data_IF_352676424469
#
_entry.id   IF_352676424469
#
_cell.length_a   1.000
_cell.length_b   1.000
_cell.length_c   1.000
_cell.angle_alpha   90.00
_cell.angle_beta   90.00
_cell.angle_gamma   90.00
#
_symmetry.space_group_name_H-M   'P 1'
#
loop_
_entity.id
_entity.type
_entity.pdbx_description
1 polymer ?
#
# COMPACT_ATOMS: atom_id res chain seq x y z
N UNK A 1 1.73 37.01 17.35
CA UNK A 1 2.07 36.83 16.03
C UNK A 1 1.25 35.69 15.37
N UNK A 2 0.21 35.80 14.21
CA UNK A 2 -1.02 34.87 14.16
C UNK A 2 0.21 33.68 13.79
N UNK A 3 -0.45 32.51 14.23
CA UNK A 3 -0.01 31.33 13.50
C UNK A 3 -0.15 31.19 12.11
N UNK A 4 0.36 29.89 11.32
CA UNK A 4 0.24 30.23 10.28
C UNK A 4 -1.00 29.16 9.76
N UNK A 5 -1.39 28.47 10.66
CA UNK A 5 -3.01 27.62 11.23
C UNK A 5 -3.92 28.65 10.94
N UNK A 6 -4.05 29.84 11.40
CA UNK A 6 -5.00 30.48 11.46
C UNK A 6 -5.11 31.51 9.82
N UNK A 7 -4.13 31.52 9.22
CA UNK A 7 -3.84 31.61 7.67
C UNK A 7 -4.86 30.80 7.15
N UNK A 8 -4.04 29.40 7.36
CA UNK A 8 -4.55 28.49 6.72
C UNK A 8 -6.25 28.43 6.65
N UNK A 9 -6.66 28.66 7.99
CA UNK A 9 -8.07 28.42 8.16
C UNK A 9 -8.93 29.40 7.64
N UNK A 10 -8.60 30.30 7.56
CA UNK A 10 -9.22 31.98 6.87
C UNK A 10 -9.24 31.26 5.22
N UNK A 11 -7.86 31.07 4.97
CA UNK A 11 -7.66 30.85 3.40
C UNK A 11 -8.68 29.56 2.98
N UNK A 12 -8.73 28.45 3.44
CA UNK A 12 -9.72 27.09 3.52
C UNK A 12 -10.76 27.81 3.63
N UNK A 13 -11.61 28.73 4.32
CA UNK A 13 -12.86 28.94 4.49
C UNK A 13 -13.12 30.09 3.08
N UNK A 14 -12.51 31.01 2.91
CA UNK A 14 -12.55 32.87 2.51
C UNK A 14 -12.13 32.01 0.48
N UNK A 15 -10.72 31.38 0.66
CA UNK A 15 -10.24 31.37 -0.55
C UNK A 15 -9.46 29.75 -1.07
N UNK A 16 -10.80 28.69 -1.11
CA UNK A 16 -9.95 27.64 -0.73
C UNK A 16 -9.32 26.65 -2.17
N UNK A 17 -9.17 27.34 -3.41
CA UNK A 17 -8.29 27.02 -4.30
C UNK A 17 -6.82 27.46 -3.86
N UNK A 18 -6.55 28.58 -3.11
CA UNK A 18 -5.27 29.24 -2.68
C UNK A 18 -4.85 27.78 -1.43
N UNK A 19 -5.88 27.89 -0.33
CA UNK A 19 -5.65 26.65 0.69
C UNK A 19 -5.09 25.42 0.01
N UNK A 20 -5.60 24.73 -1.24
CA UNK A 20 -5.61 23.43 -1.44
C UNK A 20 -4.10 23.94 -2.73
N UNK A 21 -4.16 24.72 -3.15
CA UNK A 21 -2.82 24.85 -3.98
C UNK A 21 -1.47 24.88 -2.73
N UNK A 22 -1.56 25.37 -1.72
CA UNK A 22 -0.56 25.43 -0.74
C UNK A 22 -0.08 23.82 -0.25
N UNK A 23 -0.84 23.34 0.17
CA UNK A 23 -1.36 22.09 0.76
C UNK A 23 -0.48 21.05 -0.23
N UNK A 24 -0.99 21.47 -1.25
CA UNK A 24 -0.08 20.36 -2.67
C UNK A 24 1.41 20.22 -3.04
N UNK A 25 2.05 22.12 -2.80
CA UNK A 25 2.81 22.44 -3.12
C UNK A 25 3.96 21.81 -1.80
N UNK A 26 3.25 22.05 -0.91
CA UNK A 26 3.75 20.93 0.33
C UNK A 26 4.23 19.46 0.46
N UNK A 27 2.80 19.11 -0.14
CA UNK A 27 3.24 17.31 -0.14
C UNK A 27 4.12 17.05 -1.47
N UNK A 28 3.98 18.20 -2.75
CA UNK A 28 5.19 17.76 -3.50
C UNK A 28 6.35 18.01 -3.18
N UNK A 29 6.89 19.20 -2.06
CA UNK A 29 8.23 19.14 -1.45
C UNK A 29 8.69 18.29 -0.61
N UNK A 30 7.71 17.83 0.07
CA UNK A 30 7.80 16.76 0.85
C UNK A 30 8.44 15.29 -0.17
N UNK A 31 7.52 15.21 -0.99
CA UNK A 31 8.00 13.77 -1.85
C UNK A 31 9.82 14.21 -2.61
N UNK A 32 9.98 15.42 -3.41
CA UNK A 32 11.50 16.34 -3.04
C UNK A 32 12.19 15.69 -2.21
N UNK A 33 12.03 16.45 -0.65
CA UNK A 33 12.78 16.22 0.55
C UNK A 33 13.25 15.38 0.72
N UNK A 34 12.01 13.88 0.93
CA UNK A 34 12.15 12.66 0.80
C UNK A 34 13.37 11.70 0.03
N UNK A 35 13.66 12.22 -1.50
CA UNK A 35 14.23 12.16 -2.18
C UNK A 35 15.54 12.65 -2.25
N UNK A 36 15.81 13.73 -1.46
CA UNK A 36 16.75 13.96 -1.25
C UNK A 36 17.71 13.64 0.10
N UNK A 37 16.89 13.49 0.95
CA UNK A 37 17.22 12.61 2.18
C UNK A 37 17.87 11.21 2.36
N UNK A 38 17.15 10.59 0.77
CA UNK A 38 17.84 9.05 0.46
C UNK A 38 18.73 9.20 -0.34
N UNK A 39 19.29 10.43 -1.15
CA UNK A 39 20.31 10.29 -1.79
C UNK A 39 21.63 10.85 -0.61
N UNK A 40 21.42 11.68 0.20
CA UNK A 40 22.22 11.76 0.86
C UNK A 40 23.14 10.89 1.75
N UNK A 41 21.56 9.99 1.83
CA UNK A 41 22.04 8.64 2.83
C UNK A 41 22.86 7.61 2.30
N UNK A 42 22.31 7.64 0.53
CA UNK A 42 23.69 6.65 -0.24
C UNK A 42 25.24 7.33 -0.34
N UNK A 43 25.32 8.88 -0.15
CA UNK A 43 26.67 9.20 -0.29
C UNK A 43 27.24 9.19 0.99
N UNK A 44 26.37 9.28 1.90
CA UNK A 44 26.95 9.09 3.22
C UNK A 44 27.65 7.59 3.55
N UNK A 45 26.98 6.59 3.02
CA UNK A 45 27.20 5.18 2.75
C UNK A 45 28.97 5.27 2.11
N UNK A 46 28.82 6.05 0.61
CA UNK A 46 30.01 6.33 0.20
C UNK A 46 30.90 6.43 0.52
N UNK A 47 30.76 7.85 1.77
CA UNK A 47 31.72 8.79 2.28
C UNK A 47 32.40 7.39 3.28
N UNK A 48 31.68 6.90 3.95
CA UNK A 48 32.02 5.95 5.04
C UNK A 48 33.19 5.13 4.18
N UNK A 49 32.53 4.31 2.92
CA UNK A 49 33.77 3.06 1.86
C UNK A 49 34.50 3.70 1.62
N UNK A 50 34.83 5.19 1.42
CA UNK A 50 36.25 6.10 1.00
C UNK A 50 37.05 6.52 2.02
N UNK A 51 36.66 6.24 3.46
CA UNK A 51 37.64 6.96 4.63
C UNK A 51 37.52 8.16 4.59
N UNK A 52 36.52 8.62 4.00
CA UNK A 52 36.04 10.22 4.02
C UNK A 52 35.10 10.96 5.20
N UNK A 53 35.52 11.37 6.32
CA UNK A 53 35.08 11.71 7.09
C UNK A 53 34.97 13.28 7.20
N UNK A 54 35.34 13.74 6.13
CA UNK A 54 34.83 15.10 6.25
C UNK A 54 33.74 15.57 5.05
N UNK A 55 33.58 14.37 4.22
CA UNK A 55 32.21 14.74 3.74
C UNK A 55 31.16 14.10 4.39
N UNK A 56 31.62 13.19 4.95
CA UNK A 56 30.52 12.20 5.93
C UNK A 56 29.96 12.95 7.04
N UNK A 57 31.03 13.93 7.42
CA UNK A 57 30.06 14.73 8.94
C UNK A 57 29.11 16.19 7.94
N UNK A 58 29.88 16.78 6.58
CA UNK A 58 29.39 17.63 5.89
C UNK A 58 27.78 17.34 5.22
N UNK A 59 27.69 15.91 4.83
CA UNK A 59 26.38 15.28 4.57
C UNK A 59 25.56 14.80 5.62
N UNK A 60 26.42 14.73 6.61
CA UNK A 60 25.39 14.41 8.01
C UNK A 60 24.54 15.61 8.59
N UNK A 61 25.42 17.04 8.29
CA UNK A 61 24.30 18.12 8.63
C UNK A 61 23.52 18.77 7.56
N UNK A 62 23.83 18.47 6.41
CA UNK A 62 22.80 18.72 5.40
C UNK A 62 21.16 17.83 5.67
N UNK A 63 21.94 16.40 5.98
CA UNK A 63 20.79 15.72 6.23
C UNK A 63 19.70 15.77 7.28
N UNK A 64 20.89 16.39 8.76
CA UNK A 64 19.79 17.08 9.66
C UNK A 64 19.15 18.40 9.67
N UNK A 65 19.67 19.51 8.39
CA UNK A 65 18.65 20.56 8.11
C UNK A 65 17.83 20.16 7.30
N UNK A 66 17.36 19.16 6.78
CA UNK A 66 16.80 19.10 5.69
C UNK A 66 15.44 18.12 6.22
N UNK A 67 16.17 17.71 7.49
CA UNK A 67 15.09 16.60 8.28
C UNK A 67 13.89 17.31 9.24
N UNK A 68 14.82 18.61 9.69
CA UNK A 68 14.08 19.97 10.41
C UNK A 68 13.06 20.68 9.56
N UNK A 69 13.55 20.82 8.24
CA UNK A 69 12.36 21.15 7.24
C UNK A 69 11.47 20.23 6.65
N UNK A 70 11.64 19.10 6.76
CA UNK A 70 10.52 18.40 6.34
C UNK A 70 9.64 18.02 7.53
N UNK A 71 10.25 17.77 8.77
CA UNK A 71 9.37 17.91 10.32
C UNK A 71 8.46 19.63 9.93
N UNK A 72 8.96 20.61 9.56
CA UNK A 72 7.94 21.56 9.45
C UNK A 72 6.74 21.75 9.05
N UNK A 73 7.68 20.64 7.51
CA UNK A 73 6.49 21.21 6.50
C UNK A 73 5.14 19.57 6.69
N UNK A 74 5.54 19.07 7.50
CA UNK A 74 4.89 17.55 8.32
C UNK A 74 3.72 18.46 8.92
N UNK A 75 4.51 18.94 9.93
CA UNK A 75 3.88 19.39 11.22
C UNK A 75 2.58 20.58 10.61
N UNK A 76 2.65 21.49 9.47
CA UNK A 76 2.02 22.12 8.90
C UNK A 76 0.68 21.43 8.28
N UNK A 77 0.79 19.87 7.54
CA UNK A 77 0.11 19.12 6.57
C UNK A 77 -1.05 18.29 7.98
N UNK A 78 0.05 18.10 8.91
CA UNK A 78 -0.90 17.26 9.84
C UNK A 78 -2.00 18.01 10.88
N UNK A 79 -1.98 19.09 10.59
CA UNK A 79 -2.83 20.23 11.33
C UNK A 79 -3.99 20.67 10.41
N UNK A 80 -3.22 20.98 8.74
CA UNK A 80 -4.38 20.67 7.89
C UNK A 80 -5.28 19.45 7.58
N UNK A 81 -4.98 18.54 8.04
CA UNK A 81 -5.71 17.54 8.31
C UNK A 81 -6.88 17.45 9.41
N UNK A 82 -6.48 18.18 10.11
CA UNK A 82 -7.57 17.90 11.84
C UNK A 82 -8.94 18.03 10.96
N UNK A 83 -10.29 17.28 10.93
CA UNK A 83 -11.54 17.44 11.39
C UNK A 83 -11.86 18.63 11.75
N UNK A 84 -12.34 19.72 11.32
CA UNK A 84 -12.84 20.71 12.15
C UNK A 84 -14.10 20.02 12.07
N UNK A 85 -14.84 20.09 13.50
CA UNK A 85 -16.19 20.23 14.36
C UNK A 85 -16.78 21.09 13.73
N UNK A 86 -17.83 20.84 12.75
CA UNK A 86 -19.37 21.64 13.19
C UNK A 86 -20.04 22.47 12.59
N UNK A 87 -21.50 22.10 11.73
CA UNK A 87 -22.65 22.68 11.07
C UNK A 87 -22.92 23.03 9.77
N UNK A 88 -23.93 22.61 9.02
CA UNK A 88 -25.09 22.40 8.30
C UNK A 88 -24.75 23.87 8.14
N UNK A 89 -24.97 23.92 6.61
CA UNK A 89 -25.90 24.31 5.28
C UNK A 89 -26.68 23.20 4.25
N UNK A 90 -27.98 23.32 4.89
CA UNK A 90 -28.78 22.19 3.62
C UNK A 90 -28.36 22.27 2.05
N UNK A 91 -28.39 20.85 1.40
CA UNK A 91 -27.98 21.19 0.31
C UNK A 91 -29.61 21.00 -0.87
N UNK A 92 -29.20 22.15 -1.70
CA UNK A 92 -29.87 21.97 -2.81
C UNK A 92 -29.67 21.19 -3.94
N UNK A 93 -30.90 20.78 -4.64
CA UNK A 93 -30.95 19.54 -5.53
C UNK A 93 -29.85 19.71 -6.67
N UNK A 94 -29.38 20.60 -7.14
CA UNK A 94 -29.16 20.42 -8.69
C UNK A 94 -27.43 20.62 -9.25
N UNK A 95 -26.40 20.92 -8.09
CA UNK A 95 -25.11 20.86 -8.40
C UNK A 95 -24.49 19.35 -8.39
N UNK A 96 -23.92 19.48 -9.32
CA UNK A 96 -23.28 18.30 -9.44
C UNK A 96 -21.67 18.36 -8.77
N UNK A 97 -21.44 17.74 -7.72
CA UNK A 97 -19.87 18.33 -7.18
C UNK A 97 -18.60 18.07 -8.13
N UNK A 98 -18.05 18.97 -8.14
CA UNK A 98 -16.63 18.99 -9.08
C UNK A 98 -16.00 17.67 -8.08
N UNK A 99 -15.03 16.84 -8.06
CA UNK A 99 -14.29 15.88 -7.84
C UNK A 99 -12.79 16.33 -8.10
N UNK A 100 -11.69 16.03 -7.99
CA UNK A 100 -10.34 15.91 -8.29
C UNK A 100 -9.85 14.21 -8.26
N UNK A 101 -8.46 14.19 -8.93
CA UNK A 101 -8.20 13.02 -8.63
C UNK A 101 -7.12 12.57 -6.96
N UNK A 102 -6.84 14.01 -6.62
CA UNK A 102 -6.06 13.78 -5.22
C UNK A 102 -7.17 13.63 -4.04
N UNK A 103 -8.83 13.80 -4.76
CA UNK A 103 -9.54 12.78 -3.22
C UNK A 103 -9.22 11.58 -3.05
N UNK A 104 -9.75 11.26 -1.57
CA UNK A 104 -9.93 9.68 -1.50
C UNK A 104 -11.58 9.10 -1.93
N UNK A 105 -11.20 8.15 -2.49
CA UNK A 105 -12.11 7.50 -3.91
C UNK A 105 -12.59 6.37 -2.73
N UNK A 106 -12.77 5.71 -1.82
CA UNK A 106 -12.56 4.81 -0.89
C UNK A 106 -14.93 4.98 -1.20
N UNK A 107 -14.97 3.86 -0.93
CA UNK A 107 -16.46 3.70 -1.48
C UNK A 107 -17.65 4.65 -2.14
N UNK A 108 -16.63 5.14 -3.13
CA UNK A 108 -17.49 6.05 -4.09
C UNK A 108 -17.11 5.38 -5.78
N UNK A 109 -18.59 5.88 -5.84
CA UNK A 109 -18.71 5.35 -7.27
C UNK A 109 -18.73 6.12 -8.17
N UNK A 110 -18.04 6.09 -9.20
CA UNK A 110 -18.22 7.08 -10.19
C UNK A 110 -19.14 7.07 -11.06
N UNK A 111 -19.52 7.73 -11.87
CA UNK A 111 -20.54 8.20 -12.94
C UNK A 111 -19.84 8.72 -13.94
N UNK A 112 -19.00 9.94 -14.15
CA UNK A 112 -18.38 10.49 -15.76
C UNK A 112 -16.92 10.88 -14.84
N UNK A 113 -16.21 11.21 -15.82
CA UNK A 113 -15.26 12.07 -15.99
C UNK A 113 -14.99 13.09 -17.06
N UNK A 114 -13.77 13.87 -16.99
CA UNK A 114 -13.88 15.21 -18.33
C UNK A 114 -12.74 14.68 -18.23
N UNK A 115 -12.24 15.10 -19.63
CA UNK A 115 -10.68 15.05 -19.81
C UNK A 115 -11.01 15.96 -21.37
N UNK A 116 -10.12 16.87 -21.34
CA UNK A 116 -9.88 18.15 -22.33
C UNK A 116 -11.24 18.45 -22.60
N UNK A 117 -12.10 19.29 -21.69
CA UNK A 117 -13.47 19.43 -21.78
C UNK A 117 -14.69 18.74 -22.55
N UNK A 118 -14.26 17.37 -22.71
CA UNK A 118 -15.06 16.17 -23.19
C UNK A 118 -15.43 15.30 -21.66
N UNK A 119 -16.88 15.45 -21.68
CA UNK A 119 -17.34 14.17 -20.42
C UNK A 119 -17.51 12.76 -21.01
N UNK A 120 -17.08 11.84 -20.26
CA UNK A 120 -17.32 10.29 -20.41
C UNK A 120 -18.25 9.53 -19.23
N UNK A 121 -19.30 9.09 -20.05
CA UNK A 121 -20.18 7.92 -18.94
C UNK A 121 -19.44 7.19 -18.55
N UNK A 122 -19.52 6.93 -17.56
CA UNK A 122 -18.40 5.22 -17.16
C UNK A 122 -19.59 4.75 -15.40
N UNK A 123 -19.36 3.54 -15.90
CA UNK A 123 -20.47 2.72 -14.44
C UNK A 123 -19.17 2.15 -13.28
N UNK A 124 -17.83 2.08 -14.14
CA UNK A 124 -17.06 2.06 -13.00
C UNK A 124 -15.75 2.82 -12.87
N UNK A 125 -14.61 2.74 -11.93
CA UNK A 125 -13.20 3.02 -12.04
C UNK A 125 -12.43 2.29 -13.25
N UNK A 126 -12.87 0.91 -13.34
CA UNK A 126 -12.07 -0.04 -13.99
C UNK A 126 -12.76 0.40 -15.87
N UNK A 127 -13.77 0.64 -15.78
CA UNK A 127 -14.00 1.63 -16.99
C UNK A 127 -14.08 2.88 -17.12
N UNK A 128 -13.28 4.01 -16.28
CA UNK A 128 -13.06 5.33 -16.29
C UNK A 128 -11.43 4.90 -17.22
N UNK A 129 -10.87 3.85 -16.22
CA UNK A 129 -9.02 3.60 -16.90
C UNK A 129 -9.01 3.36 -18.27
N UNK A 130 -9.72 2.31 -18.40
CA UNK A 130 -10.45 1.78 -20.18
C UNK A 130 -10.44 2.46 -21.31
N UNK A 131 -11.94 3.49 -20.58
CA UNK A 131 -11.95 4.22 -21.57
C UNK A 131 -10.82 5.22 -22.20
N UNK A 132 -10.52 6.17 -20.33
CA UNK A 132 -9.09 6.95 -20.70
C UNK A 132 -7.94 6.67 -21.60
N UNK A 133 -7.40 5.09 -21.43
CA UNK A 133 -6.57 4.55 -21.75
C UNK A 133 -6.95 4.90 -23.42
N UNK A 134 -8.61 4.49 -24.02
CA UNK A 134 -8.44 4.57 -25.20
C UNK A 134 -8.92 5.44 -26.07
N UNK A 135 -9.47 6.64 -25.33
CA UNK A 135 -9.30 7.93 -25.99
C UNK A 135 -7.68 8.59 -26.61
N UNK A 136 -6.55 8.29 -25.72
CA UNK A 136 -5.05 8.71 -25.72
C UNK A 136 -4.83 8.04 -26.80
N UNK A 137 -5.39 6.41 -26.43
CA UNK A 137 -4.72 5.67 -28.04
C UNK A 137 -4.74 6.52 -29.38
N UNK A 138 -6.67 7.09 -29.42
CA UNK A 138 -7.20 7.51 -30.56
C UNK A 138 -6.32 8.86 -31.19
N UNK A 139 -5.58 9.51 -30.14
CA UNK A 139 -4.97 10.69 -29.99
C UNK A 139 -3.59 10.51 -30.40
N UNK A 140 -3.15 9.25 -30.32
CA UNK A 140 -1.94 8.86 -30.47
C UNK A 140 -1.68 7.55 -30.16
N UNK A 141 -1.84 6.55 -31.25
CA UNK A 141 -1.68 5.44 -31.35
C UNK A 141 -0.33 4.47 -30.59
N UNK A 142 0.27 5.38 -30.58
CA UNK A 142 1.83 4.80 -29.60
C UNK A 142 1.52 4.67 -28.35
N UNK A 143 1.24 5.65 -27.93
CA UNK A 143 1.00 5.79 -26.48
C UNK A 143 1.16 4.66 -25.52
N UNK A 144 0.16 3.79 -25.78
CA UNK A 144 0.16 2.54 -24.77
C UNK A 144 1.57 1.91 -24.77
N UNK A 145 2.41 1.65 -25.95
CA UNK A 145 3.60 0.59 -26.21
C UNK A 145 4.39 2.11 -25.63
N UNK A 146 4.34 3.03 -25.09
CA UNK A 146 5.63 4.07 -24.16
C UNK A 146 5.56 3.87 -22.90
N UNK A 147 4.11 2.81 -22.49
CA UNK A 147 4.34 2.63 -20.60
C UNK A 147 4.68 1.15 -20.49
N UNK A 148 4.88 0.33 -21.70
CA UNK A 148 5.91 -0.84 -21.04
C UNK A 148 6.47 -0.75 -21.14
N UNK A 149 7.50 -1.58 -19.88
CA UNK A 149 8.65 -1.63 -19.21
C UNK A 149 9.28 -0.31 -18.26
N UNK A 150 7.97 1.04 -18.29
CA UNK A 150 8.42 2.09 -18.03
C UNK A 150 8.09 1.91 -16.44
N UNK A 151 9.26 2.06 -15.73
CA UNK A 151 9.16 2.01 -14.36
C UNK A 151 7.98 2.47 -13.47
N UNK A 152 7.75 3.98 -14.09
CA UNK A 152 6.62 4.36 -13.76
C UNK A 152 5.18 3.73 -13.61
N UNK A 153 5.69 2.73 -14.50
CA UNK A 153 3.93 2.10 -14.61
C UNK A 153 4.33 0.32 -14.36
N UNK A 154 5.07 0.62 -12.92
CA UNK A 154 5.46 -0.80 -12.60
C UNK A 154 4.74 -1.33 -11.41
N UNK A 155 3.91 -2.31 -10.97
CA UNK A 155 3.53 -2.72 -9.96
C UNK A 155 4.35 -3.48 -9.51
N UNK A 156 4.37 -3.60 -7.87
CA UNK A 156 5.38 -4.74 -6.99
C UNK A 156 5.27 -6.20 -8.05
N UNK A 157 4.30 -6.66 -8.15
CA UNK A 157 4.03 -8.00 -8.68
C UNK A 157 3.74 -8.37 -10.49
N UNK A 158 3.51 -7.17 -11.03
CA UNK A 158 2.83 -7.29 -12.61
C UNK A 158 3.45 -6.02 -12.90
N UNK A 159 3.58 -5.66 -14.13
CA UNK A 159 3.51 -4.31 -15.06
C UNK A 159 2.13 -4.06 -15.02
N UNK A 160 1.75 -2.64 -15.43
CA UNK A 160 0.10 -2.41 -15.51
C UNK A 160 -0.40 -2.56 -17.01
N UNK A 161 0.67 -2.02 -17.76
CA UNK A 161 0.42 -2.53 -19.38
C UNK A 161 1.71 -3.32 -19.77
N UNK A 162 0.64 -4.51 -20.40
CA UNK A 162 1.87 -5.60 -21.15
C UNK A 162 1.07 -6.30 -22.51
N UNK A 163 1.63 -7.07 -23.16
CA UNK A 163 1.35 -7.47 -23.96
C UNK A 163 1.05 -8.81 -23.96
N UNK A 164 0.84 -9.37 -22.86
CA UNK A 164 0.29 -10.55 -22.09
C UNK A 164 -0.55 -10.39 -21.47
N UNK A 165 -2.09 -10.64 -21.62
CA UNK A 165 -2.74 -10.43 -21.28
C UNK A 165 -3.24 -11.54 -19.75
N UNK A 166 -3.20 -10.67 -18.43
CA UNK A 166 -3.33 -11.24 -17.09
C UNK A 166 -4.99 -11.92 -17.39
N UNK A 167 -5.14 -13.42 -16.74
CA UNK A 167 -6.82 -13.43 -17.22
C UNK A 167 -7.24 -12.87 -15.90
N UNK A 168 -8.84 -12.66 -16.17
CA UNK A 168 -10.00 -11.71 -15.58
C UNK A 168 -9.61 -10.93 -14.96
N UNK A 169 -8.00 -10.08 -15.23
CA UNK A 169 -7.37 -8.99 -14.21
C UNK A 169 -7.48 -8.24 -15.09
N UNK A 170 -6.93 -8.43 -16.45
CA UNK A 170 -6.29 -7.28 -17.40
C UNK A 170 -7.38 -6.92 -18.53
N UNK A 171 -7.36 -5.41 -19.13
CA UNK A 171 -8.49 -5.79 -20.28
C UNK A 171 -7.43 -5.16 -21.82
N UNK A 172 -7.98 -5.06 -22.74
CA UNK A 172 -7.37 -5.02 -23.70
C UNK A 172 -7.79 -3.33 -24.21
N UNK A 173 -6.74 -2.40 -24.58
CA UNK A 173 -6.42 -1.57 -24.94
C UNK A 173 -7.07 -1.14 -26.34
N UNK A 174 -7.73 -0.31 -27.11
CA UNK A 174 -9.04 -0.95 -28.19
C UNK A 174 -8.15 -0.52 -29.55
N UNK A 175 -7.85 -0.53 -30.76
CA UNK A 175 -6.94 -0.84 -31.72
C UNK A 175 -5.02 -0.70 -31.44
N UNK A 176 -5.23 -1.94 -30.28
CA UNK A 176 -3.81 -2.37 -29.89
C UNK A 176 -3.65 -3.86 -29.72
N UNK A 177 -2.18 -4.01 -29.15
CA UNK A 177 -2.17 -5.48 -29.11
C UNK A 177 -1.72 -5.29 -27.37
N UNK A 178 -1.84 -4.26 -26.69
CA UNK A 178 -1.60 -4.13 -25.45
C UNK A 178 -2.74 -4.19 -24.28
N UNK A 179 -2.52 -4.59 -23.18
CA UNK A 179 -3.62 -5.02 -22.21
C UNK A 179 -2.83 -4.20 -20.80
N UNK A 180 -4.31 -3.54 -20.18
CA UNK A 180 -4.15 -2.63 -19.35
C UNK A 180 -4.41 -3.70 -17.69
N UNK A 181 -3.64 -3.63 -16.51
CA UNK A 181 -4.45 -4.25 -15.47
C UNK A 181 -5.61 -3.24 -14.66
N UNK A 182 -6.22 -4.06 -15.13
CA UNK A 182 -7.35 -3.27 -13.89
C UNK A 182 -8.25 -3.84 -12.34
N UNK A 183 -7.66 -4.72 -11.87
CA UNK A 183 -7.61 -5.46 -11.10
C UNK A 183 -7.22 -4.58 -9.59
N UNK A 184 -7.83 -3.46 -9.50
CA UNK A 184 -7.25 -2.10 -8.79
C UNK A 184 -8.62 -1.78 -7.84
N UNK A 185 -8.42 -1.19 -6.55
CA UNK A 185 -9.27 -0.45 -5.85
C UNK A 185 -9.42 1.21 -6.57
N UNK A 186 -10.15 1.88 -6.38
CA UNK A 186 -10.51 3.25 -6.75
C UNK A 186 -9.44 4.12 -6.77
N UNK A 187 -8.52 4.41 -5.73
CA UNK A 187 -7.68 5.04 -4.93
C UNK A 187 -6.29 4.57 -6.03
N UNK A 188 -6.31 3.22 -6.10
CA UNK A 188 -5.14 2.32 -7.08
C UNK A 188 -5.47 3.09 -8.41
N UNK A 189 -6.70 3.00 -9.04
CA UNK A 189 -6.83 3.12 -10.41
C UNK A 189 -6.39 4.99 -10.61
N UNK A 190 -6.96 5.91 -9.66
CA UNK A 190 -6.57 6.84 -9.41
C UNK A 190 -5.69 7.40 -9.84
N UNK A 191 -4.78 6.43 -8.73
CA UNK A 191 -3.20 6.90 -8.57
C UNK A 191 -2.57 6.44 -9.92
N UNK A 192 -3.06 5.57 -10.73
CA UNK A 192 -2.83 5.46 -12.14
C UNK A 192 -2.98 5.97 -13.06
N UNK A 193 -4.58 6.68 -13.37
CA UNK A 193 -4.89 8.06 -14.02
C UNK A 193 -3.83 9.13 -13.82
N UNK A 194 -3.79 9.59 -12.87
CA UNK A 194 -2.26 11.01 -12.33
C UNK A 194 -1.27 10.44 -12.82
N UNK A 195 -0.59 9.18 -12.84
CA UNK A 195 0.80 9.11 -12.91
C UNK A 195 0.53 8.99 -15.07
N UNK A 196 -0.49 8.49 -15.20
CA UNK A 196 -0.23 9.00 -17.47
C UNK A 196 -0.66 10.06 -17.36
N UNK A 197 -1.55 10.86 -16.75
CA UNK A 197 -1.43 12.70 -17.06
C UNK A 197 -0.05 13.29 -16.70
N UNK A 198 0.63 12.81 -15.72
CA UNK A 198 1.94 13.25 -15.21
C UNK A 198 2.95 12.57 -16.80
N UNK A 199 2.89 11.64 -17.22
CA UNK A 199 3.93 10.99 -17.84
C UNK A 199 3.33 12.30 -19.40
N UNK A 200 2.19 11.96 -19.40
CA UNK A 200 1.79 13.67 -20.83
C UNK A 200 2.27 14.45 -20.50
N UNK A 201 2.54 15.08 -19.70
CA UNK A 201 2.40 16.21 -19.23
C UNK A 201 1.57 17.12 -19.10
N UNK A 202 0.45 16.33 -18.94
CA UNK A 202 -1.07 16.83 -18.80
C UNK A 202 -1.21 17.32 -17.31
N UNK A 203 -2.22 18.33 -17.56
CA UNK A 203 -2.69 18.83 -16.18
C UNK A 203 -3.78 17.63 -15.45
N UNK A 204 -3.32 17.69 -13.74
CA UNK A 204 -4.39 17.10 -13.06
C UNK A 204 -5.53 17.84 -13.13
N UNK A 205 -5.48 19.08 -13.00
CA UNK A 205 -6.81 19.64 -13.10
C UNK A 205 -7.89 19.80 -14.45
N UNK A 206 -7.40 19.06 -15.74
CA UNK A 206 -8.15 19.17 -16.65
C UNK A 206 -8.95 17.48 -16.21
N UNK A 207 -8.65 16.83 -15.76
CA UNK A 207 -9.56 15.70 -14.96
C UNK A 207 -10.35 15.75 -13.80
N UNK A 208 -11.56 16.02 -14.33
CA UNK A 208 -12.63 15.96 -12.89
C UNK A 208 -13.29 14.84 -13.18
N UNK A 209 -13.56 14.52 -11.85
CA UNK A 209 -14.81 13.41 -12.19
C UNK A 209 -16.32 13.38 -10.96
N UNK A 210 -17.12 12.97 -11.40
CA UNK A 210 -18.49 12.82 -11.25
C UNK A 210 -18.48 11.65 -10.65
N UNK A 211 -19.50 12.09 -9.47
CA UNK A 211 -19.23 10.58 -8.64
C UNK A 211 -21.18 10.56 -8.26
N UNK A 212 -21.67 9.37 -8.07
CA UNK A 212 -23.08 8.94 -7.58
C UNK A 212 -23.14 9.29 -6.23
N UNK A 213 -23.53 10.50 -5.98
CA UNK A 213 -24.37 11.12 -4.62
C UNK A 213 -25.10 9.96 -3.98
N UNK A 214 -26.41 9.64 -4.55
CA UNK A 214 -27.47 8.66 -4.41
C UNK A 214 -26.47 6.75 -4.32
N UNK A 215 -25.34 6.76 -4.73
CA UNK A 215 -24.23 5.68 -4.69
C UNK A 215 -24.03 4.76 -2.81
N UNK A 216 -25.47 4.91 -2.18
CA UNK A 216 -25.33 4.18 -1.08
C UNK A 216 -24.39 2.86 -1.49
N UNK A 217 -23.10 2.62 -1.31
CA UNK A 217 -22.58 1.26 -1.02
C UNK A 217 -23.46 0.58 -0.92
N UNK A 218 -23.96 -0.78 -1.85
CA UNK A 218 -24.15 -1.60 -0.98
C UNK A 218 -23.17 -2.07 0.07
N UNK A 219 -23.10 -2.74 0.97
CA UNK A 219 -22.35 -3.22 1.71
C UNK A 219 -23.07 -4.66 0.98
N UNK A 220 -21.83 -5.04 -0.02
CA UNK A 220 -21.05 -6.15 -0.22
C UNK A 220 -20.88 -6.44 1.07
N UNK A 221 -21.59 -6.98 1.84
CA UNK A 221 -20.84 -7.88 2.83
C UNK A 221 -19.81 -8.84 1.93
N UNK A 222 -18.54 -7.95 1.92
CA UNK A 222 -17.25 -8.14 1.95
C UNK A 222 -17.49 -8.77 3.47
N UNK A 223 -17.23 -10.14 3.94
CA UNK A 223 -17.33 -10.13 5.09
C UNK A 223 -16.68 -9.23 5.94
N UNK A 224 -17.46 -8.72 6.81
CA UNK A 224 -16.66 -7.49 7.73
C UNK A 224 -15.24 -7.70 7.89
N UNK A 225 -14.46 -6.48 7.01
CA UNK A 225 -13.42 -6.34 8.09
C UNK A 225 -13.75 -6.18 9.67
N UNK A 226 -13.67 -7.61 10.26
CA UNK A 226 -14.66 -7.85 11.14
C UNK A 226 -14.06 -6.67 11.86
N UNK A 227 -15.23 -5.89 12.64
CA UNK A 227 -15.00 -6.06 14.62
C UNK A 227 -14.15 -7.72 14.56
N UNK A 228 -13.48 -7.46 14.83
CA UNK A 228 -12.11 -8.85 15.33
C UNK A 228 -13.23 -10.33 14.80
N UNK A 229 -12.55 -10.82 13.29
CA UNK A 229 -13.26 -12.13 12.82
C UNK A 229 -13.82 -12.72 13.88
N UNK A 230 -14.86 -13.14 13.57
CA UNK A 230 -15.99 -13.40 15.08
C UNK A 230 -15.19 -14.76 15.55
N UNK A 231 -14.55 -14.33 16.65
CA UNK A 231 -13.63 -14.60 16.93
C UNK A 231 -13.77 -16.55 16.94
N UNK A 232 -12.65 -17.34 15.70
CA UNK A 232 -12.89 -18.44 15.45
C UNK A 232 -12.80 -18.97 16.70
N UNK A 233 -12.85 -19.97 17.42
CA UNK A 233 -12.78 -19.32 19.15
C UNK A 233 -11.51 -18.89 19.99
N UNK A 234 -10.21 -19.15 19.36
CA UNK A 234 -8.92 -19.13 19.43
C UNK A 234 -8.45 -17.60 19.03
N UNK A 235 -9.17 -16.71 18.22
CA UNK A 235 -8.05 -15.59 17.76
C UNK A 235 -7.59 -15.51 16.31
N UNK A 236 -6.68 -14.24 16.39
CA UNK A 236 -6.09 -14.04 15.21
C UNK A 236 -5.15 -15.48 14.69
N UNK A 237 -4.58 -15.33 13.82
CA UNK A 237 -4.00 -16.84 13.42
C UNK A 237 -2.42 -17.16 14.01
N UNK A 238 -1.90 -15.75 13.76
CA UNK A 238 -0.80 -16.23 14.87
C UNK A 238 -0.64 -16.55 16.60
N UNK A 239 -1.87 -15.80 17.03
CA UNK A 239 -2.33 -16.37 18.30
C UNK A 239 -2.61 -17.79 18.51
N UNK A 240 -3.53 -18.37 17.41
CA UNK A 240 -4.06 -19.63 17.71
C UNK A 240 -3.05 -20.55 17.18
N UNK A 241 -1.87 -20.49 16.23
CA UNK A 241 -0.89 -21.45 16.23
C UNK A 241 0.21 -21.08 17.57
N UNK A 242 0.08 -20.10 17.78
CA UNK A 242 0.74 -20.04 19.16
C UNK A 242 0.54 -20.59 20.47
N UNK A 243 -1.03 -21.07 20.36
CA UNK A 243 -1.68 -21.55 21.13
C UNK A 243 -1.53 -22.91 21.21
N UNK A 244 -1.88 -23.27 19.82
CA UNK A 244 -1.51 -24.88 19.70
C UNK A 244 -0.37 -25.35 19.65
N UNK A 245 0.78 -24.87 19.35
CA UNK A 245 2.04 -25.26 19.94
C UNK A 245 2.48 -25.11 21.65
N UNK A 246 1.65 -24.14 22.35
CA UNK A 246 1.79 -24.14 23.50
C UNK A 246 1.37 -25.94 24.27
N UNK A 247 -0.08 -25.79 23.39
CA UNK A 247 -0.65 -27.02 23.78
C UNK A 247 -0.08 -28.09 23.34
N UNK A 248 0.87 -28.60 22.47
CA UNK A 248 1.86 -29.66 22.49
C UNK A 248 3.03 -29.58 22.73
N UNK A 249 3.40 -28.36 23.85
CA UNK A 249 4.77 -28.31 24.37
C UNK A 249 4.16 -29.00 25.98
N UNK A 250 3.16 -28.35 26.38
CA UNK A 250 2.25 -29.14 27.31
C UNK A 250 2.02 -30.50 27.47
N UNK A 251 1.30 -30.98 26.37
CA UNK A 251 1.02 -32.42 25.99
C UNK A 251 2.48 -33.25 25.99
N UNK A 252 3.97 -32.77 26.19
CA UNK A 252 4.66 -33.00 25.44
C UNK A 252 5.46 -34.00 24.17
N UNK A 253 4.60 -33.37 23.60
CA UNK A 253 4.58 -34.12 21.93
C UNK A 253 6.41 -33.38 21.52
N UNK A 254 6.50 -35.09 21.15
CA UNK A 254 7.54 -35.17 20.79
C UNK A 254 7.49 -35.56 18.83
N UNK A 255 8.23 -34.85 18.44
CA UNK A 255 9.15 -34.64 17.30
C UNK A 255 9.67 -35.57 16.47
N UNK A 256 9.51 -36.26 15.34
CA UNK A 256 10.81 -36.98 14.81
C UNK A 256 11.86 -36.28 14.43
N UNK A 257 12.90 -36.85 14.19
CA UNK A 257 14.19 -36.02 14.09
C UNK A 257 14.09 -35.53 12.05
N UNK A 258 13.07 -36.49 11.51
CA UNK A 258 12.86 -35.72 10.30
C UNK A 258 11.86 -34.40 9.98
N UNK A 259 10.53 -34.66 11.15
CA UNK A 259 10.09 -33.53 11.25
C UNK A 259 10.57 -32.18 11.74
N UNK A 260 11.93 -32.34 12.49
CA UNK A 260 12.77 -30.82 12.96
C UNK A 260 13.29 -30.76 12.04
N UNK A 261 14.08 -31.76 11.27
CA UNK A 261 14.69 -31.17 9.77
C UNK A 261 13.53 -30.14 8.54
N UNK A 262 12.50 -30.98 8.22
CA UNK A 262 11.56 -29.96 7.18
C UNK A 262 11.03 -29.09 7.91
N UNK A 263 10.54 -28.71 9.33
CA UNK A 263 9.97 -27.96 10.22
C UNK A 263 11.57 -26.24 9.98
N UNK A 264 12.59 -26.89 9.65
CA UNK A 264 13.55 -25.82 10.18
C UNK A 264 13.81 -25.64 8.34
N UNK A 265 12.98 -25.90 7.09
CA UNK A 265 13.33 -26.07 5.92
C UNK A 265 12.26 -24.74 5.40
N UNK A 266 12.97 -23.84 4.48
CA UNK A 266 11.84 -22.57 4.76
C UNK A 266 10.98 -22.64 3.03
N UNK A 267 11.59 -23.93 1.84
CA UNK A 267 10.30 -23.80 0.97
C UNK A 267 9.60 -24.74 1.71
N UNK A 268 9.93 -26.16 2.66
CA UNK A 268 8.87 -26.66 2.90
C UNK A 268 7.61 -25.85 3.59
N UNK A 269 8.50 -24.99 4.68
CA UNK A 269 7.32 -24.01 5.59
C UNK A 269 6.43 -23.36 4.52
N UNK A 270 7.07 -22.39 3.15
CA UNK A 270 6.44 -22.33 1.75
C UNK A 270 5.56 -22.97 1.04
N UNK A 271 5.37 -24.58 1.17
CA UNK A 271 4.73 -25.44 0.75
C UNK A 271 3.49 -25.89 1.45
N UNK A 272 3.91 -26.12 2.96
CA UNK A 272 2.76 -26.55 3.38
C UNK A 272 2.17 -25.32 4.79
N UNK A 273 2.71 -24.49 4.68
CA UNK A 273 2.20 -23.51 5.49
C UNK A 273 1.75 -22.10 4.88
N UNK A 274 2.50 -21.59 3.98
CA UNK A 274 2.06 -20.67 3.21
C UNK A 274 3.11 -19.47 3.63
N UNK A 275 4.05 -19.47 4.15
CA UNK A 275 4.92 -18.74 4.90
C UNK A 275 6.20 -19.17 4.27
N UNK A 276 7.41 -17.66 4.46
CA UNK A 276 8.07 -17.38 3.75
C UNK A 276 9.13 -17.57 5.02
N UNK A 277 9.11 -17.74 5.98
CA UNK A 277 10.34 -18.60 6.59
C UNK A 277 10.15 -19.39 7.07
N UNK A 278 11.34 -20.47 7.59
CA UNK A 278 11.05 -21.68 8.46
C UNK A 278 10.45 -21.52 9.11
N UNK A 279 9.47 -22.62 9.75
CA UNK A 279 8.54 -22.99 10.99
C UNK A 279 9.12 -22.24 12.20
N UNK A 280 10.29 -22.98 12.68
CA UNK A 280 10.99 -22.95 13.09
C UNK A 280 12.57 -22.60 13.18
N UNK A 281 12.91 -22.04 14.47
CA UNK A 281 14.65 -21.96 14.39
C UNK A 281 15.12 -22.57 16.04
N UNK A 282 16.65 -23.22 15.71
CA UNK A 282 17.11 -23.32 17.74
C UNK A 282 17.93 -22.53 17.53
N UNK A 283 18.52 -21.52 16.41
CA UNK A 283 19.55 -20.37 16.09
C UNK A 283 19.30 -19.02 16.57
N UNK A 284 19.43 -18.80 18.31
CA UNK A 284 18.87 -16.93 18.47
C UNK A 284 19.17 -16.17 17.68
N UNK A 285 20.56 -16.25 16.92
CA UNK A 285 20.76 -15.00 15.91
C UNK A 285 19.89 -15.10 14.47
N UNK A 286 18.86 -16.19 14.31
CA UNK A 286 18.53 -15.92 13.13
C UNK A 286 16.53 -15.56 13.53
N UNK A 287 16.55 -15.16 14.65
CA UNK A 287 15.41 -14.73 15.64
C UNK A 287 15.19 -13.52 14.43
N UNK A 288 16.09 -12.33 14.33
CA UNK A 288 16.07 -11.02 13.31
C UNK A 288 16.51 -11.26 12.33
N UNK A 289 15.97 -10.31 11.34
CA UNK A 289 16.56 -10.40 9.99
C UNK A 289 17.64 -9.05 10.12
N UNK A 290 18.60 -8.88 9.09
CA UNK A 290 19.42 -7.99 9.09
C UNK A 290 19.22 -6.26 9.03
N UNK A 291 17.66 -6.31 9.45
CA UNK A 291 17.05 -5.13 9.70
C UNK A 291 16.62 -4.74 11.05
N UNK A 292 16.94 -5.40 12.15
CA UNK A 292 16.40 -6.10 13.51
C UNK A 292 14.79 -6.36 13.52
N UNK A 293 14.72 -6.86 12.65
CA UNK A 293 12.93 -7.12 12.87
C UNK A 293 13.13 -8.44 13.32
N UNK A 294 12.35 -8.30 13.68
CA UNK A 294 11.75 -10.14 14.57
C UNK A 294 11.05 -10.62 13.78
N UNK A 295 11.60 -11.90 13.02
CA UNK A 295 10.80 -13.02 12.03
C UNK A 295 10.10 -14.19 13.05
N UNK A 296 10.55 -14.30 14.60
CA UNK A 296 10.49 -14.95 15.03
C UNK A 296 9.92 -14.96 16.09
N UNK A 297 8.39 -15.23 17.83
CA UNK A 297 8.47 -15.02 18.51
C UNK A 297 9.97 -14.94 20.02
N UNK A 298 9.46 -14.37 20.39
CA UNK A 298 10.90 -13.78 20.96
C UNK A 298 10.11 -15.11 22.60
N UNK A 299 9.76 -15.65 22.82
CA UNK A 299 9.09 -16.62 23.55
C UNK A 299 9.73 -18.05 22.94
N UNK A 300 10.75 -18.28 23.19
CA UNK A 300 10.72 -20.21 22.51
C UNK A 300 9.64 -21.41 23.35
N UNK A 301 9.96 -22.43 22.40
CA UNK A 301 8.81 -23.08 22.62
C UNK A 301 9.88 -24.54 23.11
N UNK A 302 9.91 -25.27 23.64
CA UNK A 302 10.37 -26.02 24.47
C UNK A 302 10.00 -27.98 24.08
N UNK A 303 10.96 -28.30 22.91
CA UNK A 303 10.16 -30.03 22.49
C UNK A 303 11.49 -30.86 22.29
N UNK A 304 11.37 -31.54 22.44
CA UNK A 304 12.51 -32.89 22.32
C UNK A 304 13.64 -32.65 23.38
N UNK A 305 13.33 -31.81 24.85
CA UNK A 305 14.36 -31.18 25.79
C UNK A 305 15.64 -29.90 24.71
N UNK A 306 14.75 -29.57 23.54
CA UNK A 306 15.36 -28.35 23.04
C UNK A 306 14.61 -27.13 23.01
N UNK A 307 15.51 -25.77 22.59
CA UNK A 307 14.50 -24.57 22.53
C UNK A 307 14.33 -24.50 21.18
N UNK A 308 12.67 -24.18 20.29
CA UNK A 308 12.50 -23.96 19.20
C UNK A 308 11.85 -22.28 19.35
N UNK A 309 12.30 -21.24 18.54
CA UNK A 309 11.34 -20.45 18.07
C UNK A 309 10.95 -19.92 16.90
N UNK A 310 9.48 -19.84 16.85
CA UNK A 310 8.41 -20.24 15.71
C UNK A 310 8.39 -19.21 15.36
N UNK A 311 8.32 -18.91 14.04
CA UNK A 311 8.24 -17.67 13.09
C UNK A 311 6.80 -16.95 13.27
N UNK A 312 7.26 -15.34 13.06
CA UNK A 312 5.79 -14.51 13.14
C UNK A 312 5.31 -14.61 12.07
N UNK A 313 5.52 -14.77 10.44
CA UNK A 313 4.89 -14.80 9.23
C UNK A 313 3.35 -15.42 9.12
N UNK A 314 2.72 -15.83 10.03
CA UNK A 314 1.26 -16.37 9.64
C UNK A 314 0.27 -15.09 8.89
N UNK A 315 -0.19 -15.90 8.21
CA UNK A 315 -1.41 -15.07 7.63
C UNK A 315 -3.05 -15.78 7.57
N UNK A 316 -4.21 -14.97 7.58
CA UNK A 316 -5.03 -15.68 7.75
C UNK A 316 -5.30 -17.05 6.79
N UNK A 317 -5.08 -16.84 5.07
CA UNK A 317 -4.19 -18.16 4.06
C UNK A 317 -4.07 -18.66 4.73
N UNK A 318 -3.04 -18.76 5.82
CA UNK A 318 -2.32 -20.16 6.34
C UNK A 318 -2.99 -21.32 7.68
N UNK A 319 -4.48 -20.77 7.59
CA UNK A 319 -4.70 -21.31 8.99
C UNK A 319 -5.21 -22.87 8.15
N UNK A 320 -6.16 -23.03 7.07
CA UNK A 320 -6.33 -24.40 6.90
C UNK A 320 -5.22 -25.25 6.41
N UNK A 321 -4.07 -24.79 6.13
CA UNK A 321 -2.77 -25.50 5.97
C UNK A 321 -2.26 -25.99 7.26
N UNK A 322 -2.38 -24.99 8.36
CA UNK A 322 -2.10 -25.12 9.40
C UNK A 322 -2.53 -26.53 10.47
N UNK A 323 -3.92 -25.78 10.29
CA UNK A 323 -4.41 -27.20 10.66
C UNK A 323 -5.03 -28.69 10.18
N UNK A 324 -4.89 -28.62 8.56
CA UNK A 324 -4.20 -30.03 8.47
C UNK A 324 -3.30 -30.72 8.52
N UNK A 325 -2.06 -29.71 8.50
CA UNK A 325 -0.41 -30.31 8.92
C UNK A 325 -0.61 -30.92 10.89
N UNK A 326 -2.06 -30.11 11.93
CA UNK A 326 -1.58 -30.20 12.94
C UNK A 326 -2.80 -31.40 13.21
N UNK A 327 -3.62 -31.47 12.35
CA UNK A 327 -4.44 -33.09 12.75
C UNK A 327 -3.38 -33.82 12.21
N UNK A 328 -2.50 -33.83 11.20
CA UNK A 328 -1.47 -34.92 11.08
C UNK A 328 -0.57 -35.51 12.22
N UNK A 329 0.07 -34.28 12.67
CA UNK A 329 0.74 -34.14 14.02
C UNK A 329 0.37 -34.89 15.09
N UNK A 330 -1.25 -34.50 15.27
CA UNK A 330 -1.95 -35.34 16.58
C UNK A 330 -2.42 -36.61 16.04
N UNK A 331 -2.38 -37.23 15.38
CA UNK A 331 -2.64 -38.49 14.77
C UNK A 331 -1.99 -39.70 14.63
N UNK A 332 -0.66 -39.26 14.56
CA UNK A 332 0.57 -39.77 14.58
C UNK A 332 1.02 -39.81 16.79
#
# INVERSE_FOLDING_TARGET
MGKIEEVYAYLNENEPEIASNICYASEMLLSELDRALEVLKTRRKQAVENDDDKEYEKLTRYRDILGVYKENINTYLDYVNLPETSKTTAPSPDREIIHHLSEDFTYKKITAFVFRGKRYEVTSWKEALITFCNELTKINRNFPFALIGNPQFRGKEFEYFSYTPIAERSEKIQGTNVYVYTLMSSNYITKLLKNILSFLGESLNEFHIYLDETYLPQKREMPKRTEKAKVPPNGKIGKYVQQCMRELEKEQHVFSENQIQLLSDAEYSKLIFGIYHPFWTDDVKKIQDKNNRFRYWKEPFLFNNKYYYITNDWYEKSREKFDAWLEIIKNQ
#
